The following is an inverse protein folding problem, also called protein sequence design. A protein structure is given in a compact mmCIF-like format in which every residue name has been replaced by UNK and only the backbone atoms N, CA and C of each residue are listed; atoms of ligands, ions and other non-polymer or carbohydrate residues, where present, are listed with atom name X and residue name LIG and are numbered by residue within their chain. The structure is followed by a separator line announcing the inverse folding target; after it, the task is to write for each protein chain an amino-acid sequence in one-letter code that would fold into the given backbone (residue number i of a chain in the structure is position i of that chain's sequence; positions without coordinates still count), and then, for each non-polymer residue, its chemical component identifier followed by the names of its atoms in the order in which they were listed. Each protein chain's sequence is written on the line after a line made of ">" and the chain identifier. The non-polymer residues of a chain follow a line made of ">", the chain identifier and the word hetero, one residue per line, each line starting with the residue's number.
data_IF_787653566418
#
_entry.id   IF_787653566418
#
_cell.length_a   1.000
_cell.length_b   1.000
_cell.length_c   1.000
_cell.angle_alpha   90.00
_cell.angle_beta   90.00
_cell.angle_gamma   90.00
#
_symmetry.space_group_name_H-M   'P 1'
#
loop_
_entity.id
_entity.type
_entity.pdbx_description
1 polymer ?
#
# COMPACT_ATOMS: atom_id res chain seq x y z
N UNK A 1 24.62 13.81 4.52
CA UNK A 1 24.86 14.69 3.30
C UNK A 1 26.32 13.28 2.94
N UNK A 2 26.95 12.62 3.68
CA UNK A 2 27.11 11.40 3.25
C UNK A 2 26.80 10.39 2.33
N UNK A 3 25.76 10.34 2.21
CA UNK A 3 24.55 9.58 1.22
C UNK A 3 24.30 10.62 0.42
N UNK A 4 24.10 11.81 0.58
CA UNK A 4 23.92 12.35 -0.57
C UNK A 4 24.77 12.50 -1.84
N UNK A 5 26.07 12.70 -0.80
CA UNK A 5 27.23 12.65 -1.74
C UNK A 5 27.30 11.59 -2.89
N UNK A 6 27.15 10.31 -1.86
CA UNK A 6 27.89 9.08 -2.32
C UNK A 6 26.77 8.94 -3.61
N UNK A 7 25.86 9.21 -3.32
CA UNK A 7 24.19 9.22 -4.42
C UNK A 7 24.75 9.85 -5.61
N UNK A 8 24.99 11.32 -5.57
CA UNK A 8 25.70 12.17 -6.73
C UNK A 8 26.69 11.85 -7.56
N UNK A 9 27.80 11.18 -6.85
CA UNK A 9 28.84 10.82 -7.24
C UNK A 9 28.87 9.36 -8.14
N UNK A 10 27.55 8.88 -8.16
CA UNK A 10 26.75 7.60 -8.25
C UNK A 10 26.06 7.59 -9.86
N UNK A 11 25.86 8.76 -9.94
CA UNK A 11 25.18 9.31 -11.03
C UNK A 11 23.53 9.00 -10.66
N UNK A 12 23.29 8.82 -8.90
CA UNK A 12 21.79 8.10 -9.01
C UNK A 12 21.04 9.33 -8.18
N UNK A 13 21.28 11.10 -8.49
CA UNK A 13 20.90 11.86 -8.06
C UNK A 13 20.95 12.65 -8.88
N UNK A 14 20.07 14.11 -9.14
CA UNK A 14 20.16 15.06 -10.46
C UNK A 14 20.50 16.02 -9.11
N UNK A 15 21.55 16.59 -9.65
CA UNK A 15 22.76 17.27 -8.92
C UNK A 15 22.83 18.74 -9.15
N UNK A 16 21.98 18.93 -10.27
CA UNK A 16 21.35 20.66 -10.56
C UNK A 16 20.00 20.67 -9.91
N UNK A 17 19.44 20.34 -9.22
CA UNK A 17 18.22 20.06 -8.56
C UNK A 17 18.61 21.46 -7.28
N UNK A 18 17.53 22.25 -7.42
CA UNK A 18 17.31 23.56 -6.61
C UNK A 18 17.23 23.13 -5.10
N UNK A 19 17.86 23.46 -3.80
CA UNK A 19 17.68 23.30 -2.94
C UNK A 19 16.69 24.39 -1.94
N UNK A 20 16.23 24.04 -0.79
CA UNK A 20 15.56 25.43 0.06
C UNK A 20 16.81 26.39 0.45
N UNK A 21 18.06 26.08 0.15
CA UNK A 21 18.78 27.13 0.54
C UNK A 21 19.19 28.20 -0.84
N UNK A 22 18.36 27.58 -1.72
CA UNK A 22 18.89 28.37 -2.78
C UNK A 22 20.16 28.29 -3.49
N UNK A 23 20.83 26.96 -3.14
CA UNK A 23 21.89 26.46 -3.85
C UNK A 23 21.32 25.33 -4.43
N UNK A 24 22.09 24.89 -5.78
CA UNK A 24 21.86 23.37 -5.85
C UNK A 24 22.51 22.18 -5.25
N UNK A 25 22.21 20.99 -5.38
CA UNK A 25 22.42 20.08 -4.53
C UNK A 25 23.76 20.13 -5.18
N UNK A 26 24.71 20.03 -5.81
CA UNK A 26 26.22 20.01 -6.23
C UNK A 26 26.62 20.52 -5.29
N UNK A 27 25.88 22.42 -5.50
CA UNK A 27 27.06 23.38 -4.68
C UNK A 27 26.75 23.17 -2.81
N UNK A 28 26.01 22.87 -3.22
CA UNK A 28 25.57 22.54 -1.08
C UNK A 28 26.38 21.07 -0.72
N UNK A 29 26.68 20.51 -1.30
CA UNK A 29 27.33 19.23 -1.06
C UNK A 29 28.83 19.24 -1.53
N UNK A 30 29.40 20.69 -2.44
CA UNK A 30 30.49 20.79 -2.81
C UNK A 30 30.87 21.69 -1.34
N UNK A 31 30.43 22.79 -1.05
CA UNK A 31 30.24 23.83 0.19
C UNK A 31 30.40 22.77 1.33
N UNK A 32 29.49 21.84 1.72
CA UNK A 32 29.80 21.05 3.00
C UNK A 32 30.64 20.07 3.24
N UNK A 33 31.31 19.47 2.23
CA UNK A 33 32.33 18.86 1.81
C UNK A 33 32.39 17.30 2.54
N UNK A 34 31.29 16.15 2.79
CA UNK A 34 30.91 15.38 3.47
C UNK A 34 32.42 14.15 3.22
N UNK A 35 32.31 13.22 4.36
CA UNK A 35 33.58 12.38 3.89
C UNK A 35 32.54 11.42 3.08
N UNK A 36 33.68 10.28 2.82
CA UNK A 36 33.16 9.33 2.32
C UNK A 36 32.81 8.17 3.07
N UNK A 37 31.93 7.50 2.45
CA UNK A 37 31.02 5.62 3.18
C UNK A 37 31.92 5.18 3.83
N UNK A 38 31.45 4.81 5.21
CA UNK A 38 33.01 3.78 5.60
C UNK A 38 32.85 2.74 5.85
N UNK A 39 31.80 2.16 4.94
CA UNK A 39 31.25 0.93 4.89
C UNK A 39 30.57 -0.02 6.21
N UNK A 40 30.77 1.00 7.33
CA UNK A 40 29.69 0.19 8.53
C UNK A 40 28.45 0.64 8.40
N UNK A 41 28.70 1.65 8.72
CA UNK A 41 27.30 2.96 8.89
C UNK A 41 26.21 3.04 7.60
N UNK A 42 27.40 3.53 7.03
CA UNK A 42 27.00 3.92 5.37
C UNK A 42 27.86 3.01 4.33
N UNK A 43 26.80 2.39 3.65
CA UNK A 43 27.56 1.68 2.40
C UNK A 43 28.03 2.08 1.21
N UNK A 44 29.20 1.88 0.69
CA UNK A 44 29.10 2.55 -0.73
C UNK A 44 28.85 1.76 -2.01
N UNK A 45 28.14 2.70 -2.73
CA UNK A 45 27.22 2.05 -3.77
C UNK A 45 27.36 1.10 -4.75
N UNK A 46 28.81 1.41 -5.03
CA UNK A 46 29.76 0.17 -5.17
C UNK A 46 29.77 -1.54 -4.56
N UNK A 47 29.36 -1.30 -3.15
CA UNK A 47 29.40 -2.16 -2.06
C UNK A 47 28.38 -2.39 -1.03
N UNK A 48 26.75 -2.28 -1.99
CA UNK A 48 25.71 -2.13 -0.97
C UNK A 48 25.83 -3.05 -0.20
N UNK A 49 24.99 -3.07 0.97
CA UNK A 49 24.24 -3.76 2.13
C UNK A 49 23.77 -4.96 1.27
N UNK A 50 22.42 -4.47 0.51
CA UNK A 50 21.42 -4.98 -0.59
C UNK A 50 21.33 -4.78 -1.87
N UNK A 51 21.60 -4.93 -2.93
CA UNK A 51 21.81 -4.63 -4.13
C UNK A 51 20.42 -4.46 -4.68
N UNK A 52 19.40 -4.28 -4.02
CA UNK A 52 18.19 -3.96 -4.31
C UNK A 52 17.45 -3.42 -3.18
N UNK A 53 16.68 -2.68 -3.42
CA UNK A 53 15.87 -1.99 -2.34
C UNK A 53 14.99 -3.09 -1.38
N UNK A 54 14.34 -2.42 -0.07
CA UNK A 54 13.61 -3.34 0.59
C UNK A 54 11.94 -3.19 0.00
N UNK A 55 11.59 -2.47 -1.23
CA UNK A 55 10.27 -1.95 -1.24
C UNK A 55 10.34 -2.73 -2.74
N UNK A 56 9.22 -2.96 -3.44
CA UNK A 56 8.71 -3.58 -4.37
C UNK A 56 6.93 -3.09 -4.85
N UNK A 57 6.88 -2.67 -5.74
CA UNK A 57 5.79 -2.38 -6.21
C UNK A 57 5.16 -3.72 -7.08
N UNK A 58 3.89 -3.41 -6.77
CA UNK A 58 3.25 -5.17 -7.27
C UNK A 58 2.01 -4.89 -7.62
N UNK A 59 1.88 -5.50 -9.27
CA UNK A 59 0.24 -5.30 -9.48
C UNK A 59 -0.16 -6.80 -9.78
N UNK A 60 -0.98 -6.86 -10.82
CA UNK A 60 -2.12 -7.63 -10.82
C UNK A 60 -3.69 -7.64 -10.72
N UNK A 61 -4.19 -9.03 -9.98
CA UNK A 61 -6.01 -8.47 -10.62
C UNK A 61 -6.11 -7.89 -9.22
N UNK A 62 -5.68 -7.41 -7.82
CA UNK A 62 -5.94 -7.28 -6.94
C UNK A 62 -5.08 -5.51 -7.11
N UNK A 63 -4.56 -4.82 -7.90
CA UNK A 63 -3.74 -3.65 -8.02
C UNK A 63 -3.38 -3.52 -9.22
N UNK A 64 -4.49 -3.04 -10.34
CA UNK A 64 -4.45 -3.21 -11.84
C UNK A 64 -3.91 -1.87 -12.64
N UNK A 65 -3.33 -1.18 -11.53
CA UNK A 65 -2.75 0.79 -11.28
C UNK A 65 -1.00 0.18 -10.59
N UNK A 66 -0.40 -1.29 -10.30
CA UNK A 66 0.35 -1.23 -9.96
C UNK A 66 0.83 -0.23 -8.77
N UNK A 67 0.04 -0.12 -7.49
CA UNK A 67 0.05 0.83 -6.78
C UNK A 67 0.65 0.02 -5.44
N UNK A 68 -0.05 -1.35 -5.18
CA UNK A 68 0.41 -2.20 -4.31
C UNK A 68 2.27 -1.92 -3.93
N UNK A 69 2.41 -1.77 -2.54
CA UNK A 69 3.80 -1.57 -2.15
C UNK A 69 3.44 -2.79 -1.34
N UNK A 70 4.45 -4.06 -1.77
CA UNK A 70 5.45 -4.45 -0.69
C UNK A 70 6.42 -4.13 0.10
N UNK A 71 6.75 -4.26 1.37
CA UNK A 71 8.06 -4.18 2.19
C UNK A 71 8.54 -5.44 2.49
N UNK A 72 10.05 -5.32 2.02
CA UNK A 72 10.68 -6.96 2.33
C UNK A 72 11.28 -6.99 3.69
N UNK A 73 11.23 -5.93 4.53
CA UNK A 73 11.99 -5.85 5.53
C UNK A 73 11.20 -6.67 6.74
N UNK A 74 12.23 -7.67 7.30
CA UNK A 74 12.45 -8.64 8.12
C UNK A 74 11.09 -10.18 7.52
N UNK A 75 11.33 -10.14 6.04
CA UNK A 75 10.64 -11.47 5.44
C UNK A 75 11.58 -12.39 5.48
N UNK A 76 11.53 -13.11 6.85
CA UNK A 76 12.20 -14.64 6.47
C UNK A 76 11.70 -15.64 6.26
N UNK A 77 10.05 -15.93 6.83
CA UNK A 77 9.36 -16.81 6.57
C UNK A 77 8.38 -16.55 5.31
N UNK A 78 7.47 -17.59 5.09
CA UNK A 78 6.34 -17.65 4.56
C UNK A 78 6.33 -17.47 2.78
N UNK A 79 7.58 -16.96 2.13
CA UNK A 79 7.95 -16.96 0.83
C UNK A 79 8.57 -18.82 0.29
N UNK A 80 7.77 -19.51 -0.05
CA UNK A 80 8.07 -20.50 -1.41
C UNK A 80 8.34 -20.52 -2.58
N UNK A 81 9.59 -20.58 -3.25
CA UNK A 81 10.26 -19.84 -4.43
C UNK A 81 9.96 -18.37 -4.48
N UNK A 82 9.85 -17.31 -3.79
CA UNK A 82 9.96 -15.87 -4.06
C UNK A 82 8.02 -15.96 -4.07
N UNK A 83 7.29 -16.71 -3.74
CA UNK A 83 6.05 -16.66 -3.90
C UNK A 83 5.83 -16.74 -2.35
N UNK A 84 4.75 -16.01 -2.16
CA UNK A 84 3.64 -16.22 -0.83
C UNK A 84 2.21 -16.87 -1.72
N UNK A 85 1.78 -17.36 -0.74
CA UNK A 85 0.35 -18.08 -1.15
C UNK A 85 -0.83 -18.33 0.27
N UNK A 86 -1.65 -17.78 0.83
CA UNK A 86 -2.22 -17.32 1.87
C UNK A 86 -4.07 -17.32 1.48
N UNK A 87 -4.36 -18.24 2.66
CA UNK A 87 -6.05 -17.47 2.53
C UNK A 87 -6.75 -16.28 3.43
N UNK A 88 -7.49 -15.57 2.97
CA UNK A 88 -7.79 -14.31 2.90
C UNK A 88 -8.83 -14.28 4.56
N UNK A 89 -8.29 -13.30 5.10
CA UNK A 89 -9.11 -13.30 6.53
C UNK A 89 -9.58 -11.75 6.63
N UNK A 90 -10.71 -11.37 6.38
CA UNK A 90 -10.93 -10.28 6.09
C UNK A 90 -11.54 -9.43 7.18
N UNK A 91 -10.83 -8.15 7.36
CA UNK A 91 -11.36 -7.08 8.13
C UNK A 91 -11.84 -5.77 7.42
N UNK A 92 -12.95 -5.34 7.77
CA UNK A 92 -13.65 -4.22 7.52
C UNK A 92 -13.35 -2.67 8.37
N UNK A 93 -11.77 -2.63 8.53
CA UNK A 93 -11.30 -1.39 9.53
C UNK A 93 -10.65 -2.19 10.42
N UNK A 94 -9.60 -0.99 10.61
CA UNK A 94 -8.97 -1.58 11.31
C UNK A 94 -9.17 -2.43 12.63
N UNK A 95 -10.20 -1.71 13.60
CA UNK A 95 -10.93 -1.88 14.87
C UNK A 95 -11.43 -2.96 14.85
N UNK A 96 -11.39 -3.60 13.55
CA UNK A 96 -12.27 -4.73 13.68
C UNK A 96 -10.97 -5.89 13.77
N UNK A 97 -10.10 -5.62 13.24
CA UNK A 97 -8.89 -6.46 13.72
C UNK A 97 -8.31 -6.83 14.55
N UNK A 98 -8.39 -5.57 15.49
CA UNK A 98 -8.10 -5.37 16.82
C UNK A 98 -8.71 -6.04 17.86
N UNK A 99 -9.80 -6.02 17.79
CA UNK A 99 -11.00 -7.00 18.66
C UNK A 99 -11.14 -8.21 18.48
N UNK A 100 -10.46 -8.65 17.21
CA UNK A 100 -10.31 -10.15 16.95
C UNK A 100 -8.99 -10.77 17.34
N UNK A 101 -7.72 -9.85 17.65
CA UNK A 101 -6.76 -10.30 18.11
C UNK A 101 -7.02 -10.63 19.45
N UNK A 102 -7.67 -9.53 20.41
CA UNK A 102 -7.83 -9.47 21.11
C UNK A 102 -8.47 -10.40 21.89
N UNK A 103 -10.07 -11.09 21.43
CA UNK A 103 -10.70 -11.82 22.05
C UNK A 103 -10.80 -13.26 21.31
N UNK A 104 -10.00 -13.67 20.14
CA UNK A 104 -9.30 -14.35 19.54
C UNK A 104 -8.40 -14.94 19.14
N UNK A 105 -7.73 -14.63 19.10
CA UNK A 105 -5.94 -14.62 18.55
C UNK A 105 -5.63 -16.37 18.10
N UNK A 106 -6.86 -17.53 18.47
CA UNK A 106 -6.15 -18.55 17.75
C UNK A 106 -7.01 -18.79 16.37
N UNK A 107 -7.91 -17.54 16.14
CA UNK A 107 -8.75 -17.34 14.82
C UNK A 107 -7.92 -17.91 13.08
N UNK A 108 -6.28 -17.15 13.69
CA UNK A 108 -5.60 -17.36 12.86
C UNK A 108 -4.79 -18.42 12.24
N UNK A 109 -4.45 -18.94 11.29
CA UNK A 109 -3.78 -19.86 11.20
C UNK A 109 -2.72 -19.42 10.31
N UNK A 110 -1.48 -20.41 10.38
CA UNK A 110 -0.29 -20.30 9.42
C UNK A 110 -0.80 -20.24 8.15
N UNK A 111 0.29 -18.68 7.24
CA UNK A 111 0.27 -18.03 6.27
C UNK A 111 -0.98 -17.46 5.70
N UNK A 112 -1.89 -17.29 6.54
CA UNK A 112 -2.73 -16.00 6.57
C UNK A 112 -2.82 -15.43 5.72
N UNK A 113 -3.66 -14.34 5.03
CA UNK A 113 -3.62 -13.18 4.78
C UNK A 113 -4.35 -11.85 5.37
N UNK A 114 -4.25 -11.31 5.98
CA UNK A 114 -5.14 -10.60 6.99
C UNK A 114 -4.79 -9.65 6.32
N UNK A 115 -6.48 -9.25 5.76
CA UNK A 115 -6.57 -8.12 4.93
C UNK A 115 -7.49 -6.77 5.33
N UNK A 116 -7.18 -5.46 5.77
CA UNK A 116 -7.69 -4.65 6.20
C UNK A 116 -7.97 -3.63 5.26
N UNK A 117 -9.60 -3.48 4.73
CA UNK A 117 -9.65 -2.73 3.87
C UNK A 117 -10.93 -1.61 4.45
N UNK A 118 -11.00 -0.99 3.58
CA UNK A 118 -11.59 0.66 3.56
C UNK A 118 -10.91 1.48 4.49
N UNK A 119 -9.97 1.38 4.94
CA UNK A 119 -8.98 2.61 5.30
C UNK A 119 -7.90 3.19 4.29
N UNK A 120 -8.45 3.35 3.12
CA UNK A 120 -7.82 4.13 2.33
C UNK A 120 -8.27 5.74 2.10
N UNK A 121 -7.52 6.25 1.35
CA UNK A 121 -7.67 7.82 1.80
C UNK A 121 -9.18 8.00 1.28
N UNK A 122 -9.73 7.82 0.93
CA UNK A 122 -11.59 7.78 0.30
C UNK A 122 -12.61 7.21 1.67
N UNK A 123 -11.87 5.91 1.78
CA UNK A 123 -12.22 4.93 2.96
C UNK A 123 -12.47 5.78 4.37
N UNK A 124 -11.17 6.12 4.77
CA UNK A 124 -10.31 6.40 5.96
C UNK A 124 -9.42 7.98 5.48
N UNK A 125 -10.32 9.38 5.43
CA UNK A 125 -9.33 10.73 5.62
C UNK A 125 -8.38 10.66 6.89
N UNK A 126 -6.97 10.95 5.96
CA UNK A 126 -5.59 10.67 6.95
C UNK A 126 -5.77 9.65 6.75
N UNK A 127 -5.70 8.88 5.81
CA UNK A 127 -5.39 7.32 5.71
C UNK A 127 -4.66 6.68 6.63
N UNK A 128 -5.14 5.88 8.06
CA UNK A 128 -4.36 5.55 8.78
C UNK A 128 -3.08 4.67 9.00
N UNK A 129 -2.06 4.70 9.87
CA UNK A 129 -1.08 3.56 9.97
C UNK A 129 -1.46 2.41 10.34
N UNK A 130 -1.05 1.08 9.47
CA UNK A 130 -1.30 -0.38 10.14
C UNK A 130 -0.22 -0.46 11.49
N UNK A 131 0.30 0.68 12.45
CA UNK A 131 1.03 0.34 13.65
C UNK A 131 0.61 -0.63 15.18
N UNK A 132 -0.38 -0.23 15.36
CA UNK A 132 -0.86 -1.69 15.95
C UNK A 132 -1.16 -3.11 15.71
N UNK A 133 -1.85 -2.95 14.55
CA UNK A 133 -2.35 -4.21 14.03
C UNK A 133 -0.80 -4.92 13.91
N UNK A 134 0.33 -3.93 13.40
CA UNK A 134 1.37 -4.76 13.05
C UNK A 134 2.18 -4.91 14.31
N UNK A 135 1.93 -4.31 15.12
CA UNK A 135 2.88 -4.47 16.50
C UNK A 135 2.12 -6.06 17.16
N UNK A 136 0.42 -5.95 17.34
CA UNK A 136 0.53 -7.25 17.63
C UNK A 136 0.32 -8.60 16.83
N UNK A 137 -0.01 -8.30 15.41
CA UNK A 137 0.37 -9.64 14.45
C UNK A 137 2.32 -10.27 14.90
N UNK A 138 3.35 -9.29 15.04
CA UNK A 138 4.04 -9.69 14.99
C UNK A 138 4.33 -10.23 16.64
N UNK A 139 3.56 -9.85 17.52
CA UNK A 139 3.92 -10.32 18.54
C UNK A 139 2.96 -11.75 18.45
N UNK A 140 1.84 -12.36 17.91
CA UNK A 140 0.94 -13.31 17.61
C UNK A 140 2.10 -14.30 16.67
N UNK A 141 2.58 -13.70 16.12
CA UNK A 141 3.43 -14.62 15.27
C UNK A 141 4.60 -15.42 15.85
N UNK A 142 5.35 -14.70 16.70
CA UNK A 142 6.47 -15.40 17.76
C UNK A 142 5.80 -15.83 19.13
N UNK A 143 4.44 -16.02 19.46
CA UNK A 143 4.13 -16.71 20.53
C UNK A 143 3.47 -17.53 19.93
N UNK A 144 3.12 -17.98 18.93
CA UNK A 144 2.32 -19.39 17.97
C UNK A 144 3.39 -19.51 17.06
N UNK A 145 4.85 -19.43 16.65
CA UNK A 145 5.56 -19.62 15.71
C UNK A 145 4.78 -20.15 14.56
N UNK A 146 4.20 -19.18 14.34
CA UNK A 146 3.26 -18.58 12.74
C UNK A 146 3.51 -17.72 12.36
N UNK A 147 3.28 -17.82 10.53
CA UNK A 147 3.82 -16.99 9.81
C UNK A 147 2.09 -15.99 9.20
N UNK A 148 1.99 -14.81 9.22
CA UNK A 148 1.23 -14.26 8.77
C UNK A 148 1.38 -12.70 7.84
N UNK A 149 0.36 -13.00 7.03
CA UNK A 149 0.84 -11.76 6.17
C UNK A 149 0.08 -10.46 6.49
N UNK A 150 -0.10 -9.10 5.85
CA UNK A 150 -1.00 -8.12 6.24
C UNK A 150 -0.95 -7.29 4.99
N UNK A 151 -2.20 -7.13 4.63
CA UNK A 151 -2.36 -6.44 3.32
C UNK A 151 -3.31 -5.26 3.74
N UNK A 152 -3.60 -4.20 2.94
CA UNK A 152 -4.35 -3.02 3.27
C UNK A 152 -4.55 -2.02 2.06
N UNK A 153 -5.35 -1.15 1.91
CA UNK A 153 -5.79 -0.26 0.83
C UNK A 153 -4.84 1.10 1.25
N UNK A 154 -4.45 0.98 3.12
CA UNK A 154 -4.20 1.95 3.61
C UNK A 154 -2.66 2.06 3.73
N UNK A 155 -1.92 2.54 5.00
CA UNK A 155 -0.32 2.64 4.96
C UNK A 155 0.00 1.87 5.58
N UNK A 156 1.58 1.52 5.67
CA UNK A 156 2.31 1.17 6.74
C UNK A 156 3.66 1.88 6.80
N UNK A 157 3.57 1.97 8.56
CA UNK A 157 5.23 2.60 8.84
C UNK A 157 6.73 2.02 8.56
N UNK A 158 7.76 3.08 8.25
CA UNK A 158 9.18 2.14 8.41
C UNK A 158 9.12 1.38 9.17
N UNK A 159 8.86 1.17 10.90
CA UNK A 159 8.84 0.05 11.38
C UNK A 159 8.48 -1.10 11.31
N UNK A 160 7.60 -1.27 10.50
CA UNK A 160 6.54 -2.56 10.10
C UNK A 160 7.26 -3.47 9.55
N UNK A 161 7.51 -4.83 10.42
CA UNK A 161 7.89 -6.33 10.40
C UNK A 161 7.51 -7.41 9.88
N UNK A 162 7.65 -8.18 8.46
CA UNK A 162 6.90 -8.70 8.00
C UNK A 162 6.75 -8.65 6.68
N UNK A 163 5.66 -9.57 5.92
CA UNK A 163 5.34 -9.78 4.73
C UNK A 163 3.72 -8.63 5.50
N UNK A 164 3.94 -7.33 4.79
CA UNK A 164 3.46 -6.60 4.59
C UNK A 164 3.13 -5.34 3.43
N UNK A 165 1.71 -5.47 2.76
CA UNK A 165 1.26 -4.81 1.17
C UNK A 165 0.57 -3.73 1.63
N UNK A 166 1.04 -2.80 1.58
CA UNK A 166 0.03 -1.44 1.68
C UNK A 166 -0.47 -0.49 0.37
N UNK A 167 -0.89 -0.01 0.40
CA UNK A 167 -1.47 1.07 -0.88
C UNK A 167 -2.25 0.20 -2.40
N UNK A 168 -2.63 -0.44 -1.50
CA UNK A 168 -3.47 -1.52 -2.44
C UNK A 168 -4.74 -0.84 -3.38
N UNK A 169 -4.73 -0.72 -4.33
CA UNK A 169 -5.58 0.39 -5.08
C UNK A 169 -5.94 -0.01 -6.58
N UNK A 170 -6.86 0.33 -6.94
CA UNK A 170 -8.05 0.97 -6.50
C UNK A 170 -7.83 0.76 -4.98
N UNK A 171 -8.76 1.64 -4.56
CA UNK A 171 -9.19 1.03 -2.61
C UNK A 171 -10.66 1.05 -2.80
N UNK A 172 -10.49 0.14 -1.60
CA UNK A 172 -12.27 -0.96 -1.16
C UNK A 172 -13.48 0.29 -1.27
N UNK A 173 -13.04 1.62 -0.60
CA UNK A 173 -14.28 2.68 -0.90
C UNK A 173 -14.56 3.20 -2.02
N UNK A 174 -13.86 2.53 -3.14
CA UNK A 174 -13.90 3.44 -4.90
C UNK A 174 -14.30 1.73 -5.37
N UNK A 175 -14.46 0.85 -4.97
CA UNK A 175 -14.95 -0.32 -5.33
C UNK A 175 -13.88 -1.19 -6.17
N UNK A 176 -12.41 -1.12 -5.62
CA UNK A 176 -11.29 -1.70 -6.08
C UNK A 176 -11.75 -3.03 -5.62
N UNK A 177 -10.37 -3.99 -6.90
CA UNK A 177 -11.11 -5.21 -6.41
C UNK A 177 -10.85 -5.86 -4.90
N UNK A 178 -9.87 -5.59 -3.98
CA UNK A 178 -9.66 -5.48 -2.74
C UNK A 178 -10.76 -5.89 -2.19
N UNK A 179 -12.25 -4.54 -2.41
CA UNK A 179 -13.40 -4.95 -1.80
C UNK A 179 -14.07 -6.03 -1.77
N UNK A 180 -13.41 -6.36 -3.14
CA UNK A 180 -14.18 -7.71 -4.03
C UNK A 180 -13.73 -9.34 -3.03
N UNK A 181 -12.87 -9.31 -2.99
CA UNK A 181 -12.25 -10.31 -2.19
C UNK A 181 -13.28 -10.70 -0.94
N UNK A 182 -13.32 -11.92 -0.56
CA UNK A 182 -14.52 -12.52 0.53
C UNK A 182 -13.63 -13.82 1.56
N UNK A 183 -14.09 -14.14 2.27
CA UNK A 183 -13.29 -14.73 3.34
C UNK A 183 -13.16 -16.10 2.79
N UNK A 184 -11.84 -16.21 2.89
CA UNK A 184 -11.40 -17.75 2.73
C UNK A 184 -10.63 -17.86 1.58
N UNK A 185 -10.65 -16.69 0.44
CA UNK A 185 -10.09 -16.38 -1.12
C UNK A 185 -9.07 -16.47 -0.70
N UNK A 186 -8.07 -17.17 -2.06
CA UNK A 186 -6.12 -17.13 -1.93
C UNK A 186 -5.95 -16.36 -2.42
N UNK A 187 -5.01 -15.73 -1.79
CA UNK A 187 -4.04 -14.66 -2.40
C UNK A 187 -2.39 -15.63 -2.77
N UNK A 188 -2.33 -15.15 -4.12
CA UNK A 188 -0.86 -14.89 -4.04
C UNK A 188 0.04 -13.74 -4.41
N UNK A 189 1.00 -13.75 -3.61
CA UNK A 189 1.85 -12.38 -4.24
C UNK A 189 3.22 -12.82 -4.47
N UNK A 190 3.07 -12.74 -5.82
CA UNK A 190 4.24 -13.77 -6.82
C UNK A 190 5.68 -12.14 -7.07
N UNK A 191 6.67 -12.67 -6.17
CA UNK A 191 8.05 -11.79 -6.43
C UNK A 191 8.43 -12.01 -7.57
N UNK A 192 8.80 -13.30 -8.20
CA UNK A 192 9.22 -13.39 -9.15
C UNK A 192 8.29 -12.21 -10.93
N UNK A 193 7.43 -12.12 -10.81
CA UNK A 193 6.68 -11.03 -11.60
C UNK A 193 6.04 -10.21 -11.46
N UNK A 194 6.20 -9.58 -9.96
CA UNK A 194 6.12 -8.38 -9.31
C UNK A 194 4.28 -8.54 -9.28
N UNK A 195 3.76 -9.49 -9.23
CA UNK A 195 2.12 -9.40 -8.93
C UNK A 195 1.68 -9.73 -7.58
N UNK A 196 0.14 -9.07 -7.41
CA UNK A 196 -0.57 -9.60 -6.70
C UNK A 196 -1.94 -10.04 -7.06
N UNK A 197 -2.38 -11.01 -6.93
CA UNK A 197 -3.40 -11.83 -7.31
C UNK A 197 -4.42 -12.21 -6.19
N UNK A 198 -5.64 -12.18 -6.32
CA UNK A 198 -6.79 -12.89 -5.86
C UNK A 198 -7.30 -13.95 -7.00
N UNK A 199 -7.13 -15.14 -6.65
CA UNK A 199 -7.07 -16.43 -7.22
C UNK A 199 -8.53 -16.75 -7.41
N UNK A 200 -9.49 -16.62 -7.08
CA UNK A 200 -10.87 -16.58 -7.08
C UNK A 200 -11.30 -15.53 -8.11
N UNK A 201 -10.81 -14.10 -7.61
CA UNK A 201 -10.94 -13.27 -9.22
C UNK A 201 -10.04 -12.97 -10.27
N UNK A 202 -9.70 -14.21 -10.72
CA UNK A 202 -9.33 -14.55 -12.04
C UNK A 202 -10.62 -14.95 -13.02
N UNK A 203 -11.52 -15.81 -12.32
CA UNK A 203 -12.76 -15.99 -13.15
C UNK A 203 -13.28 -14.85 -13.26
N UNK A 204 -13.77 -14.46 -14.40
CA UNK A 204 -14.84 -13.27 -14.83
C UNK A 204 -16.28 -13.03 -14.16
N UNK A 205 -16.10 -14.64 -14.08
CA UNK A 205 -18.70 -14.56 -13.38
C UNK A 205 -18.33 -14.05 -12.29
N UNK A 206 -17.36 -14.50 -11.45
CA UNK A 206 -16.94 -14.49 -9.96
C UNK A 206 -16.64 -13.17 -9.51
N UNK A 207 -15.71 -12.57 -10.44
CA UNK A 207 -15.52 -11.25 -10.91
C UNK A 207 -16.77 -10.09 -10.60
N UNK A 208 -17.57 -10.58 -11.72
CA UNK A 208 -18.41 -9.86 -12.08
C UNK A 208 -20.03 -9.55 -11.51
N UNK A 209 -19.67 -10.88 -10.60
CA UNK A 209 -20.92 -11.48 -9.64
C UNK A 209 -20.70 -10.39 -8.37
N UNK A 210 -19.74 -10.41 -7.73
CA UNK A 210 -18.87 -9.29 -6.68
C UNK A 210 -19.15 -7.88 -6.90
N UNK A 211 -18.82 -7.91 -7.86
CA UNK A 211 -18.99 -6.38 -8.25
C UNK A 211 -20.10 -5.63 -8.47
N UNK A 212 -20.97 -6.59 -8.78
CA UNK A 212 -22.51 -5.67 -8.92
C UNK A 212 -22.84 -6.51 -7.61
N UNK A 213 -22.84 -7.17 -6.55
CA UNK A 213 -23.41 -7.38 -5.31
C UNK A 213 -22.75 -6.10 -4.89
N UNK A 214 -21.59 -5.38 -4.91
CA UNK A 214 -20.71 -4.36 -3.89
C UNK A 214 -21.78 -3.08 -4.34
N UNK A 215 -21.55 -3.06 -5.94
CA UNK A 215 -22.78 -1.68 -6.56
C UNK A 215 -23.59 -1.70 -6.07
N UNK A 216 -24.73 -2.53 -6.02
CA UNK A 216 -26.28 -2.68 -5.56
C UNK A 216 -25.95 -2.20 -3.97
N UNK A 217 -25.07 -2.65 -3.23
CA UNK A 217 -24.92 -2.21 -1.86
C UNK A 217 -24.67 -0.67 -1.20
N UNK A 218 -23.73 0.34 -2.63
CA UNK A 218 -23.66 1.34 -2.98
C UNK A 218 -25.02 2.16 -3.44
N UNK A 219 -25.86 1.63 -4.01
CA UNK A 219 -26.80 1.97 -4.91
C UNK A 219 -27.68 2.20 -3.40
N UNK A 220 -28.19 1.04 -3.31
CA UNK A 220 -28.94 0.90 -2.01
C UNK A 220 -28.52 1.74 -0.78
N UNK A 221 -28.00 2.85 -0.18
CA UNK A 221 -26.50 3.24 0.67
C UNK A 221 -26.67 4.46 0.17
N UNK A 222 -27.06 5.13 -0.54
CA UNK A 222 -26.77 6.56 -1.40
C UNK A 222 -26.04 6.58 -1.63
N UNK A 223 -24.77 6.07 -2.55
CA UNK A 223 -23.89 6.24 -2.93
C UNK A 223 -22.43 6.31 -2.56
N UNK A 224 -22.85 5.40 -1.06
CA UNK A 224 -21.51 5.16 -0.22
C UNK A 224 -21.59 3.51 -0.05
N UNK A 225 -20.68 2.84 0.22
CA UNK A 225 -20.93 1.18 0.52
C UNK A 225 -21.50 1.63 1.83
N UNK A 226 -22.10 0.67 2.16
CA UNK A 226 -21.84 0.27 3.98
C UNK A 226 -21.18 0.25 5.27
N UNK A 227 -20.23 -0.91 4.47
CA UNK A 227 -18.99 -0.71 5.44
C UNK A 227 -17.47 0.52 5.29
N UNK A 228 -17.64 2.10 4.51
CA UNK A 228 -17.37 3.16 5.15
C UNK A 228 -17.56 3.21 6.23
N UNK A 229 -16.95 3.89 6.95
CA UNK A 229 -16.96 3.98 8.23
C UNK A 229 -17.54 5.52 8.12
N UNK A 230 -18.31 5.61 9.57
CA UNK A 230 -18.85 7.23 9.90
C UNK A 230 -17.32 7.65 9.70
N UNK A 231 -18.09 9.79 9.75
CA UNK A 231 -16.45 10.24 9.79
C UNK A 231 -17.27 11.06 11.11
N UNK A 232 -16.75 11.48 12.31
CA UNK A 232 -17.26 11.96 13.49
C UNK A 232 -17.13 13.62 12.97
N UNK A 233 -16.43 14.32 12.52
CA UNK A 233 -16.17 15.78 12.54
C UNK A 233 -17.20 15.84 10.97
N UNK A 234 -17.32 17.65 10.13
CA UNK A 234 -17.62 18.05 9.37
C UNK A 234 -16.29 18.08 8.49
N UNK A 235 -15.22 18.77 9.16
CA UNK A 235 -13.66 18.13 8.38
C UNK A 235 -13.61 16.95 8.03
N UNK A 236 -13.53 16.10 8.13
CA UNK A 236 -13.63 14.53 8.19
C UNK A 236 -13.94 14.07 6.83
N UNK A 237 -15.42 14.89 6.91
CA UNK A 237 -16.37 14.15 6.01
C UNK A 237 -16.19 15.38 4.38
N UNK A 238 -15.70 16.37 4.77
CA UNK A 238 -15.02 17.22 3.53
C UNK A 238 -13.68 16.37 3.10
N UNK A 239 -12.80 16.17 3.63
CA UNK A 239 -11.46 15.71 3.64
C UNK A 239 -12.23 14.44 2.79
N UNK A 240 -12.81 13.70 2.85
CA UNK A 240 -13.24 12.72 2.61
C UNK A 240 -14.05 12.61 1.18
N UNK A 241 -14.78 13.94 0.77
CA UNK A 241 -15.30 14.25 -0.52
C UNK A 241 -14.04 14.61 -1.51
N UNK A 242 -13.22 15.05 -0.75
CA UNK A 242 -12.21 15.92 -1.57
C UNK A 242 -10.74 14.91 -1.89
N UNK A 243 -10.57 13.70 -0.93
CA UNK A 243 -9.82 12.73 -1.10
C UNK A 243 -9.87 12.36 -2.70
N UNK A 244 -8.55 11.74 -3.07
CA UNK A 244 -8.03 10.74 -4.45
C UNK A 244 -7.46 9.46 -3.94
N UNK A 245 -8.02 8.79 -4.43
CA UNK A 245 -6.91 7.46 -4.01
C UNK A 245 -5.70 7.44 -4.06
N UNK A 246 -5.22 6.45 -3.56
CA UNK A 246 -3.62 6.33 -3.23
C UNK A 246 -3.14 6.06 -5.09
N UNK A 247 -3.58 5.75 -5.83
CA UNK A 247 -3.43 5.56 -6.97
C UNK A 247 -2.78 7.09 -7.91
N UNK A 248 -3.50 7.63 -7.39
CA UNK A 248 -3.42 9.55 -7.46
C UNK A 248 -2.69 10.06 -6.76
N UNK A 249 -1.83 9.41 -5.59
CA UNK A 249 -1.36 10.26 -4.93
C UNK A 249 -1.68 10.78 -3.10
N UNK A 250 -2.99 10.31 -3.40
CA UNK A 250 -3.77 10.35 -1.48
C UNK A 250 -4.34 11.98 -1.47
N UNK A 251 -3.77 12.67 -2.37
CA UNK A 251 -3.97 13.96 -1.91
C UNK A 251 -5.71 14.57 -2.04
N UNK A 252 -5.66 15.88 -2.21
CA UNK A 252 -7.30 16.82 -1.99
C UNK A 252 -7.72 16.82 -3.36
N UNK A 253 -8.58 16.29 -4.37
CA UNK A 253 -9.30 17.61 -5.64
C UNK A 253 -9.88 18.57 -5.31
N UNK A 254 -9.63 19.76 -6.17
CA UNK A 254 -10.89 20.74 -5.63
C UNK A 254 -12.23 20.37 -6.41
N UNK A 255 -12.41 19.69 -7.00
CA UNK A 255 -13.38 19.57 -7.53
C UNK A 255 -14.15 18.12 -7.01
N UNK A 256 -13.37 17.40 -6.13
CA UNK A 256 -14.49 16.25 -5.15
C UNK A 256 -14.83 15.07 -6.23
N UNK A 257 -15.62 15.46 -6.71
CA UNK A 257 -16.56 14.45 -7.60
C UNK A 257 -15.79 13.93 -8.96
N UNK A 258 -14.57 13.80 -9.26
CA UNK A 258 -14.19 13.24 -10.41
C UNK A 258 -13.79 11.97 -10.09
N UNK A 259 -14.20 11.50 -8.84
CA UNK A 259 -13.44 9.78 -8.55
C UNK A 259 -14.43 9.04 -8.44
N UNK A 260 -15.53 8.56 -9.56
CA UNK A 260 -16.08 7.25 -10.09
C UNK A 260 -15.43 7.04 -10.76
N UNK A 261 -14.14 6.87 -10.69
CA UNK A 261 -12.91 5.88 -11.64
C UNK A 261 -13.57 4.39 -12.64
N UNK A 262 -14.30 4.19 -13.29
CA UNK A 262 -14.29 2.87 -14.21
C UNK A 262 -13.00 2.53 -13.83
N UNK A 263 -12.64 1.39 -13.31
CA UNK A 263 -11.15 0.88 -13.35
C UNK A 263 -11.33 -0.22 -14.67
N UNK A 264 -12.32 0.12 -15.59
CA UNK A 264 -11.55 -0.75 -16.78
C UNK A 264 -11.74 0.38 -18.14
N UNK A 265 -11.06 1.39 -17.70
CA UNK A 265 -10.86 2.69 -18.63
C UNK A 265 -9.45 3.18 -18.31
N UNK A 266 -8.55 1.79 -17.47
CA UNK A 266 -6.95 2.22 -17.59
C UNK A 266 -6.58 2.80 -18.72
N UNK A 267 -5.85 3.78 -19.16
CA UNK A 267 -5.06 4.43 -19.90
C UNK A 267 -6.00 6.03 -20.28
N UNK A 268 -6.89 6.44 -18.97
CA UNK A 268 -7.00 7.56 -19.04
C UNK A 268 -6.35 8.27 -17.32
N UNK A 269 -5.03 8.59 -17.48
CA UNK A 269 -5.00 9.11 -15.84
C UNK A 269 -5.56 10.84 -16.29
N UNK A 270 -6.31 11.42 -15.56
CA UNK A 270 -6.78 11.87 -15.65
C UNK A 270 -5.97 13.55 -15.08
N UNK A 271 -4.67 12.87 -14.98
CA UNK A 271 -3.77 13.54 -14.15
C UNK A 271 -2.34 13.37 -14.80
N UNK A 272 -2.20 12.70 -16.07
CA UNK A 272 -1.55 13.72 -17.24
C UNK A 272 -1.89 14.40 -17.79
N UNK A 273 -0.67 15.19 -16.65
CA UNK A 273 -0.47 16.82 -17.26
C UNK A 273 -0.72 16.68 -18.88
N UNK A 274 -1.53 17.96 -19.76
CA UNK A 274 -1.66 18.08 -20.83
C UNK A 274 -0.74 18.88 -20.87
N UNK A 275 0.90 17.81 -20.70
CA UNK A 275 2.13 18.84 -21.15
C UNK A 275 2.09 19.47 -22.26
N UNK A 276 2.24 20.94 -21.66
CA UNK A 276 2.86 21.81 -23.00
C UNK A 276 4.15 22.50 -21.92
N UNK A 277 4.38 22.17 -20.41
CA UNK A 277 5.40 22.46 -20.07
C UNK A 277 5.81 21.94 -18.59
N UNK A 278 6.21 20.51 -18.83
CA UNK A 278 7.48 19.99 -18.41
C UNK A 278 8.07 19.23 -19.06
#
# INVERSE_FOLDING_TARGET
>A
QVIIKNLLDSGLLNGDTLTCTGETLNEQVLRLNPDSPDNEVIYHVKSPFKKTGGLRLLGGNLSPENTAILKLAGVERGLENNIFKGKARIFNGEKKLLEKLDNNPNFFNDLDMIIVRYEGPVGAPGMPEMLDPTSRITTLCRERDITLALMTDARFSGGSVGLVIGHVGPEAALGGPIALVEEGDTIEANLNTNELNCVELQDKETFLSREKKWKDEVEKNGGIHPLVGEVDTRLLARMRNLAVSAVYGAGMHPNGKVWVHNPRKSGSNPFKPKNKYL
#
